data_IF_314540305287
#
_entry.id   IF_314540305287
#
_cell.length_a   1.000
_cell.length_b   1.000
_cell.length_c   1.000
_cell.angle_alpha   90.00
_cell.angle_beta   90.00
_cell.angle_gamma   90.00
#
_symmetry.space_group_name_H-M   'P 1'
#
loop_
_entity.id
_entity.type
_entity.pdbx_description
1 polymer ?
#
# COMPACT_ATOMS: atom_id res chain seq x y z
N UNK A 1 4.21 9.24 -37.04
CA UNK A 1 4.55 8.08 -35.88
C UNK A 1 3.21 8.61 -35.09
N UNK A 2 2.67 7.61 -34.48
CA UNK A 2 1.70 7.77 -33.41
C UNK A 2 2.00 7.15 -31.75
N UNK A 3 1.58 8.18 -30.93
CA UNK A 3 2.06 8.12 -29.85
C UNK A 3 2.56 6.45 -29.12
N UNK A 4 1.35 5.91 -29.81
CA UNK A 4 0.71 4.74 -29.20
C UNK A 4 1.82 3.32 -30.27
N UNK A 5 2.16 3.52 -30.86
CA UNK A 5 3.04 3.06 -31.72
C UNK A 5 4.77 3.01 -31.21
N UNK A 6 4.66 3.53 -30.37
CA UNK A 6 5.84 3.82 -30.11
C UNK A 6 6.13 3.47 -28.81
N UNK A 7 5.04 3.30 -27.83
CA UNK A 7 4.76 2.35 -27.01
C UNK A 7 4.75 0.88 -27.07
N UNK A 8 3.78 0.27 -28.06
CA UNK A 8 3.81 -0.70 -28.31
C UNK A 8 5.40 -1.14 -29.01
N UNK A 9 6.01 -0.37 -29.96
CA UNK A 9 7.42 -0.87 -30.40
C UNK A 9 8.51 -1.17 -28.69
N UNK A 10 8.35 0.01 -27.98
CA UNK A 10 8.81 -0.07 -26.84
C UNK A 10 8.60 -1.49 -25.74
N UNK A 11 7.35 -1.70 -25.41
CA UNK A 11 6.79 -3.06 -24.91
C UNK A 11 7.35 -4.19 -25.55
N UNK A 12 6.88 -4.41 -26.60
CA UNK A 12 7.70 -5.61 -27.87
C UNK A 12 8.95 -5.90 -27.20
N UNK A 13 9.96 -4.45 -27.38
CA UNK A 13 11.48 -4.75 -27.14
C UNK A 13 11.58 -5.05 -25.64
N UNK A 14 10.88 -4.86 -24.91
CA UNK A 14 10.94 -5.04 -23.22
C UNK A 14 10.79 -6.92 -23.40
N UNK A 15 9.52 -7.38 -23.68
CA UNK A 15 9.25 -7.94 -23.73
C UNK A 15 10.38 -9.33 -24.33
N UNK A 16 11.02 -9.46 -25.93
CA UNK A 16 11.88 -10.07 -26.38
C UNK A 16 12.84 -9.57 -25.49
N UNK A 17 13.46 -9.21 -24.58
CA UNK A 17 14.19 -8.70 -24.45
C UNK A 17 14.37 -10.08 -22.92
N UNK A 18 13.30 -9.86 -22.44
CA UNK A 18 12.93 -10.42 -21.15
C UNK A 18 12.68 -11.75 -21.41
N UNK A 19 11.96 -12.55 -22.22
CA UNK A 19 11.70 -13.80 -23.06
C UNK A 19 10.16 -14.14 -22.18
N UNK A 20 9.58 -13.22 -21.77
CA UNK A 20 8.01 -12.78 -21.41
C UNK A 20 7.27 -12.67 -21.87
N UNK A 21 5.90 -13.22 -21.69
CA UNK A 21 4.93 -12.54 -22.98
C UNK A 21 4.62 -11.54 -21.92
N UNK A 22 3.95 -10.34 -22.58
CA UNK A 22 3.34 -9.04 -22.26
C UNK A 22 2.32 -9.00 -21.60
N UNK A 23 1.38 -10.12 -21.46
CA UNK A 23 0.76 -10.03 -20.30
C UNK A 23 0.49 -10.65 -18.82
N UNK A 24 1.70 -11.08 -18.97
CA UNK A 24 2.41 -11.90 -17.91
C UNK A 24 3.35 -10.64 -17.77
N UNK A 25 3.28 -9.68 -18.00
CA UNK A 25 4.62 -8.59 -17.37
C UNK A 25 3.70 -7.68 -16.55
N UNK A 26 2.41 -7.34 -17.51
CA UNK A 26 1.09 -6.75 -16.84
C UNK A 26 1.09 -6.81 -15.85
N UNK A 27 0.46 -8.60 -15.52
CA UNK A 27 -0.36 -9.19 -14.60
C UNK A 27 1.11 -8.94 -13.29
N UNK A 28 2.11 -8.86 -13.65
CA UNK A 28 3.47 -8.69 -12.80
C UNK A 28 3.51 -7.45 -11.67
N UNK A 29 3.19 -6.47 -12.84
CA UNK A 29 3.95 -5.53 -12.36
C UNK A 29 2.56 -5.13 -11.57
N UNK A 30 1.27 -5.31 -12.01
CA UNK A 30 0.31 -5.11 -11.39
C UNK A 30 -0.07 -5.64 -9.92
N UNK A 31 0.11 -6.62 -10.01
CA UNK A 31 0.48 -7.32 -8.62
C UNK A 31 1.50 -7.22 -7.81
N UNK A 32 2.41 -6.65 -8.51
CA UNK A 32 3.70 -5.85 -7.28
C UNK A 32 3.10 -4.55 -7.10
N UNK A 33 2.84 -3.80 -7.99
CA UNK A 33 2.15 -2.35 -7.54
C UNK A 33 1.59 -2.37 -6.29
N UNK A 34 0.14 -3.12 -6.50
CA UNK A 34 -1.10 -3.34 -5.07
C UNK A 34 0.15 -4.09 -4.00
N UNK A 35 1.14 -4.55 -4.11
CA UNK A 35 1.71 -5.15 -2.60
C UNK A 35 2.64 -3.91 -2.36
N UNK A 36 3.02 -3.17 -3.06
CA UNK A 36 3.66 -2.44 -2.49
C UNK A 36 3.01 -0.96 -1.82
N UNK A 37 1.90 -1.15 -2.46
CA UNK A 37 0.56 -0.28 -2.11
C UNK A 37 0.24 -0.56 -0.34
N UNK A 38 0.13 -2.06 -0.32
CA UNK A 38 -0.32 -2.32 0.99
C UNK A 38 0.74 -2.74 1.97
N UNK A 39 1.55 -2.95 1.68
CA UNK A 39 2.73 -3.55 2.94
C UNK A 39 2.88 -2.13 3.41
N UNK A 40 3.19 -0.76 2.76
CA UNK A 40 4.02 0.50 3.00
C UNK A 40 2.57 1.14 4.02
N UNK A 41 1.15 0.74 3.35
CA UNK A 41 -0.01 1.54 3.90
C UNK A 41 -0.12 0.78 5.62
N UNK A 42 0.44 -0.24 6.00
CA UNK A 42 0.12 -1.27 6.87
C UNK A 42 0.87 -1.10 7.70
N UNK A 43 2.32 -1.06 7.15
CA UNK A 43 2.92 -0.79 8.01
C UNK A 43 3.63 0.58 8.68
N UNK A 44 3.40 1.65 7.80
CA UNK A 44 3.13 3.34 8.54
C UNK A 44 2.06 3.50 9.23
N UNK A 45 0.65 2.84 9.05
CA UNK A 45 -0.56 2.86 10.10
C UNK A 45 0.34 2.44 11.31
N UNK A 46 0.95 1.45 11.74
CA UNK A 46 0.58 0.85 12.33
C UNK A 46 1.60 1.10 13.18
N UNK A 47 2.77 1.80 12.69
CA UNK A 47 4.16 2.81 12.89
C UNK A 47 3.61 3.86 13.85
N UNK A 48 2.55 4.80 13.00
CA UNK A 48 1.90 6.01 13.25
C UNK A 48 1.19 5.53 14.89
N UNK A 49 0.19 4.58 14.40
CA UNK A 49 -0.64 4.03 15.76
C UNK A 49 0.36 4.08 16.99
N UNK A 50 1.79 2.70 17.02
CA UNK A 50 2.16 3.16 18.11
C UNK A 50 2.96 3.85 18.82
N UNK A 51 3.28 4.96 17.67
CA UNK A 51 3.71 6.28 18.06
C UNK A 51 2.80 7.42 18.19
N UNK A 52 1.35 7.47 18.06
CA UNK A 52 0.75 8.22 18.79
C UNK A 52 0.54 9.27 17.91
N UNK A 53 1.04 9.20 16.65
CA UNK A 53 0.93 10.40 15.84
C UNK A 53 -0.50 10.90 15.72
N UNK A 54 -0.91 9.98 15.34
CA UNK A 54 -2.49 10.45 14.90
C UNK A 54 -3.22 11.54 16.28
N UNK A 55 -2.57 11.04 17.72
CA UNK A 55 -3.52 11.41 18.96
C UNK A 55 -2.45 12.70 18.78
N UNK A 56 -1.10 12.79 18.39
CA UNK A 56 -0.45 14.06 18.57
C UNK A 56 -1.03 15.34 17.64
N UNK A 57 -1.45 14.81 16.75
CA UNK A 57 -2.16 15.81 14.86
C UNK A 57 -3.32 16.35 15.90
N UNK A 58 -3.88 15.37 16.55
CA UNK A 58 -5.69 15.87 17.10
C UNK A 58 -5.24 16.79 17.97
N UNK A 59 -4.77 16.68 19.00
CA UNK A 59 -4.36 17.16 20.31
C UNK A 59 -3.47 18.30 20.18
N UNK A 60 -3.35 18.53 18.83
CA UNK A 60 -2.61 19.98 18.53
C UNK A 60 -3.69 21.07 18.61
N UNK A 61 -4.07 21.93 19.59
CA UNK A 61 -5.20 22.63 19.58
C UNK A 61 -5.00 23.93 18.24
N UNK A 62 -5.77 24.33 17.33
CA UNK A 62 -5.68 26.07 17.12
C UNK A 62 -5.65 26.87 17.93
N UNK A 63 -4.47 27.88 17.63
CA UNK A 63 -3.74 28.95 18.05
C UNK A 63 -5.00 29.92 19.29
N UNK A 64 -6.10 29.30 19.32
CA UNK A 64 -6.98 30.61 20.46
C UNK A 64 -7.48 29.68 21.78
N UNK A 65 -7.12 28.41 21.89
CA UNK A 65 -8.17 27.51 23.24
C UNK A 65 -7.13 26.38 23.85
N UNK A 66 -5.54 26.95 23.68
CA UNK A 66 -4.24 25.60 24.01
C UNK A 66 -4.32 24.89 25.30
N UNK A 67 -4.73 25.74 26.14
CA UNK A 67 -4.81 25.13 27.97
C UNK A 67 -6.49 24.63 28.49
N UNK A 68 -7.16 25.57 28.30
CA UNK A 68 -8.58 25.86 28.78
C UNK A 68 -8.91 24.24 28.56
N UNK A 69 -8.98 23.99 27.22
CA UNK A 69 -9.54 23.26 26.39
C UNK A 69 -8.98 21.64 27.10
N UNK A 70 -7.96 21.50 26.88
CA UNK A 70 -7.43 20.31 27.72
C UNK A 70 -7.75 20.01 28.68
N UNK A 71 -7.69 20.82 29.56
CA UNK A 71 -8.20 20.19 31.17
C UNK A 71 -9.64 20.00 30.85
N UNK A 72 -10.73 20.85 30.05
CA UNK A 72 -12.17 20.51 30.02
C UNK A 72 -12.24 18.48 29.42
N UNK A 73 -11.26 18.39 28.38
CA UNK A 73 -11.23 17.45 27.84
C UNK A 73 -10.93 15.93 28.66
N UNK A 74 -9.60 16.47 29.69
CA UNK A 74 -9.38 15.27 30.91
C UNK A 74 -10.34 15.72 31.46
N UNK A 75 -11.19 16.50 31.88
CA UNK A 75 -12.29 16.44 32.88
C UNK A 75 -13.60 15.43 32.47
N UNK A 76 -14.09 15.68 30.94
CA UNK A 76 -14.97 15.00 30.30
C UNK A 76 -14.60 13.63 30.11
N UNK A 77 -13.83 13.31 30.00
CA UNK A 77 -12.99 12.02 29.32
C UNK A 77 -13.03 11.29 30.76
N UNK A 78 -12.54 11.42 32.41
CA UNK A 78 -12.91 10.96 33.22
C UNK A 78 -14.32 11.01 33.83
N UNK A 79 -15.15 11.78 33.64
CA UNK A 79 -16.76 11.63 33.75
C UNK A 79 -17.29 10.91 33.00
N UNK A 80 -17.06 10.82 31.43
CA UNK A 80 -17.79 10.04 30.82
C UNK A 80 -16.89 8.73 29.35
N UNK A 81 -17.46 7.70 29.78
CA UNK A 81 -16.10 6.73 29.09
C UNK A 81 -16.15 7.18 27.48
N UNK A 82 -17.66 7.39 27.36
CA UNK A 82 -17.92 7.25 25.63
C UNK A 82 -16.71 8.82 25.05
N UNK A 83 -16.92 9.15 25.71
CA UNK A 83 -15.73 10.81 24.88
C UNK A 83 -14.21 9.94 25.17
N UNK A 84 -13.20 9.31 26.10
CA UNK A 84 -12.88 8.96 25.85
C UNK A 84 -12.33 7.74 24.45
N UNK A 85 -13.63 6.90 24.52
CA UNK A 85 -13.75 5.99 23.20
C UNK A 85 -13.71 7.15 22.09
N UNK A 86 -14.12 7.95 21.65
CA UNK A 86 -14.62 8.89 20.68
C UNK A 86 -12.83 9.57 20.29
N UNK A 87 -12.07 9.93 21.38
CA UNK A 87 -10.90 10.25 21.44
C UNK A 87 -9.45 9.59 20.63
N UNK A 88 -10.10 7.97 21.34
CA UNK A 88 -8.93 6.96 20.41
C UNK A 88 -9.72 6.78 18.81
N UNK A 89 -10.41 6.63 18.57
CA UNK A 89 -11.35 6.66 17.43
C UNK A 89 -10.98 7.45 16.06
N UNK A 90 -10.98 8.66 16.85
CA UNK A 90 -10.23 10.00 16.06
C UNK A 90 -8.82 10.20 16.02
N UNK A 91 -7.57 9.55 17.18
CA UNK A 91 -6.57 9.69 16.53
C UNK A 91 -5.87 8.39 16.14
N UNK A 92 -6.76 7.12 15.66
CA UNK A 92 -6.74 6.25 14.88
C UNK A 92 -7.12 6.86 13.51
N UNK A 93 -8.46 7.37 12.91
CA UNK A 93 -8.60 8.00 11.84
C UNK A 93 -7.48 8.58 11.48
N UNK A 94 -7.27 9.70 12.18
CA UNK A 94 -5.74 10.52 12.31
C UNK A 94 -4.34 9.68 11.54
N UNK A 95 -3.90 8.53 12.24
CA UNK A 95 -3.29 7.79 11.48
C UNK A 95 -3.41 6.95 10.54
N UNK A 96 -4.55 6.51 10.13
CA UNK A 96 -4.78 6.36 9.00
C UNK A 96 -4.81 7.40 7.60
N UNK A 97 -5.14 8.37 7.80
CA UNK A 97 -5.14 9.71 7.41
C UNK A 97 -3.48 9.78 7.08
N UNK A 98 -2.53 9.63 8.09
CA UNK A 98 -0.92 10.25 7.99
C UNK A 98 -0.81 9.24 7.23
N UNK A 99 -0.98 7.95 7.50
CA UNK A 99 -0.41 6.56 6.72
C UNK A 99 -0.93 6.67 5.29
N UNK A 100 -1.79 7.37 4.91
CA UNK A 100 -2.25 6.81 3.47
C UNK A 100 -1.69 8.00 2.66
N UNK A 101 -1.36 9.65 3.63
CA UNK A 101 -0.54 10.54 2.66
C UNK A 101 0.63 10.42 2.96
N UNK A 102 1.74 9.45 3.98
CA UNK A 102 2.57 9.20 3.39
C UNK A 102 3.02 8.18 2.63
N UNK A 103 2.13 7.05 2.10
CA UNK A 103 2.17 5.98 1.04
C UNK A 103 1.86 6.25 -0.32
N UNK A 104 1.01 7.64 -0.04
CA UNK A 104 1.03 8.62 -1.39
C UNK A 104 2.16 9.16 -1.50
N UNK A 105 2.72 9.86 -0.81
CA UNK A 105 4.07 10.37 -0.78
C UNK A 105 5.44 9.69 -1.29
N UNK A 106 5.66 8.15 -1.15
CA UNK A 106 5.76 7.28 -1.60
C UNK A 106 5.96 6.75 -3.28
N UNK A 107 4.56 7.52 -3.97
CA UNK A 107 4.46 6.88 -5.47
C UNK A 107 5.76 7.02 -6.40
N UNK A 108 6.48 7.96 -5.97
CA UNK A 108 7.39 8.09 -7.44
C UNK A 108 8.48 6.67 -6.94
N UNK A 109 8.99 6.94 -5.86
CA UNK A 109 9.87 5.70 -5.18
C UNK A 109 8.67 4.04 -5.66
N UNK A 110 7.68 3.99 -5.80
CA UNK A 110 7.14 2.78 -5.64
C UNK A 110 6.99 2.56 -7.19
N UNK A 111 6.47 3.61 -8.34
CA UNK A 111 7.09 3.05 -9.52
C UNK A 111 8.27 2.95 -9.76
N UNK A 112 9.30 3.62 -9.47
CA UNK A 112 10.38 2.82 -9.21
C UNK A 112 11.19 1.67 -9.22
N UNK A 113 10.48 1.22 -7.69
CA UNK A 113 10.51 0.11 -7.67
C UNK A 113 10.28 -1.30 -8.24
N UNK A 114 9.04 -0.88 -8.55
CA UNK A 114 7.95 -1.94 -9.22
C UNK A 114 8.89 -1.93 -10.90
N UNK A 115 8.78 -1.04 -11.18
CA UNK A 115 9.51 -1.15 -13.31
C UNK A 115 10.91 -2.08 -12.76
N UNK A 116 11.71 -1.50 -11.64
CA UNK A 116 13.44 -2.24 -11.24
C UNK A 116 13.04 -3.64 -10.75
N UNK A 117 11.73 -4.40 -10.19
CA UNK A 117 11.61 -5.33 -9.53
C UNK A 117 11.15 -6.44 -10.48
N UNK A 118 10.01 -5.97 -11.28
CA UNK A 118 9.04 -6.61 -12.30
C UNK A 118 9.77 -7.59 -12.96
N UNK A 119 10.76 -7.54 -13.44
CA UNK A 119 12.04 -8.39 -14.51
C UNK A 119 12.32 -9.60 -13.74
N UNK A 120 13.11 -9.20 -12.00
CA UNK A 120 13.16 -10.23 -11.10
C UNK A 120 11.96 -11.19 -10.60
N UNK A 121 10.77 -10.34 -10.07
CA UNK A 121 9.51 -10.75 -9.71
C UNK A 121 9.26 -11.62 -10.84
N UNK A 122 9.14 -11.43 -12.22
CA UNK A 122 8.83 -12.39 -13.06
C UNK A 122 9.83 -13.76 -12.64
N UNK A 123 10.74 -13.74 -12.65
CA UNK A 123 11.55 -14.87 -12.84
C UNK A 123 11.45 -15.77 -11.55
N UNK A 124 11.22 -14.99 -10.26
CA UNK A 124 11.29 -15.44 -8.67
C UNK A 124 9.80 -15.97 -8.53
N UNK A 125 8.82 -15.66 -8.96
CA UNK A 125 7.80 -15.81 -8.28
C UNK A 125 6.88 -16.57 -9.71
N UNK A 126 6.66 -15.83 -10.35
CA UNK A 126 5.47 -16.42 -11.79
C UNK A 126 6.07 -17.83 -11.92
N UNK A 127 7.66 -18.08 -12.37
CA UNK A 127 8.32 -19.27 -12.52
C UNK A 127 7.37 -20.19 -11.75
N UNK A 128 7.81 -20.36 -10.81
CA UNK A 128 7.61 -21.53 -9.88
C UNK A 128 6.30 -21.61 -9.59
N UNK A 129 5.25 -20.36 -9.43
CA UNK A 129 3.57 -20.37 -9.28
C UNK A 129 3.31 -20.93 -10.20
N UNK A 130 3.63 -20.86 -11.76
CA UNK A 130 3.29 -21.20 -12.66
C UNK A 130 3.06 -22.55 -13.21
N UNK A 131 4.58 -23.05 -12.18
CA UNK A 131 4.87 -24.62 -12.51
C UNK A 131 4.08 -25.44 -11.28
N UNK A 132 3.40 -24.39 -10.36
CA UNK A 132 2.72 -24.90 -9.22
C UNK A 132 1.23 -25.44 -9.68
N UNK A 133 0.42 -24.17 -10.34
CA UNK A 133 -0.89 -24.37 -10.39
C UNK A 133 -0.99 -25.39 -11.97
N UNK A 134 -0.15 -25.03 -12.88
CA UNK A 134 -0.37 -25.91 -13.87
C UNK A 134 0.20 -27.24 -13.70
N UNK A 135 0.96 -27.69 -12.58
CA UNK A 135 0.80 -29.19 -11.80
C UNK A 135 0.14 -29.97 -11.14
N UNK A 136 -1.14 -28.89 -10.32
CA UNK A 136 -2.10 -29.11 -9.70
C UNK A 136 -3.54 -29.15 -10.56
N UNK A 137 -3.52 -28.43 -11.45
CA UNK A 137 -4.45 -27.97 -12.26
C UNK A 137 -4.63 -29.45 -12.98
N UNK A 138 -3.32 -29.93 -13.48
CA UNK A 138 -3.01 -31.47 -14.77
C UNK A 138 -3.47 -32.36 -13.81
N UNK A 139 -3.18 -32.33 -12.34
CA UNK A 139 -3.40 -33.43 -11.71
C UNK A 139 -5.04 -33.82 -11.76
N UNK A 140 -5.66 -32.83 -11.46
CA UNK A 140 -6.78 -33.01 -11.16
C UNK A 140 -7.97 -32.70 -12.77
N UNK A 141 -6.94 -32.70 -13.70
CA UNK A 141 -8.22 -33.17 -14.82
C UNK A 141 -7.35 -34.47 -15.34
N UNK A 142 -6.15 -35.33 -14.91
CA UNK A 142 -5.94 -36.20 -15.38
C UNK A 142 -6.77 -37.55 -14.75
N UNK A 143 -7.98 -37.26 -13.48
CA UNK A 143 -8.06 -37.84 -12.78
C UNK A 143 -9.58 -38.30 -12.69
N UNK A 144 -10.01 -37.80 -13.97
CA UNK A 144 -10.99 -38.15 -14.58
C UNK A 144 -11.10 -39.38 -15.61
#
# INVERSE_FOLDING_TARGET
MSALSRYRDALAAVSARTGTPLSSLVLSFGILHELTAIVPLVGIFYTARTLGVGERVVASPPHRKGQLGRAEMQYMGRRWPAVGRAQRIVGDVANAVVAYAATKALLPVRIGASLYLSPMFSRAVIDPTRRAFVGVFRRVLNNK
#
